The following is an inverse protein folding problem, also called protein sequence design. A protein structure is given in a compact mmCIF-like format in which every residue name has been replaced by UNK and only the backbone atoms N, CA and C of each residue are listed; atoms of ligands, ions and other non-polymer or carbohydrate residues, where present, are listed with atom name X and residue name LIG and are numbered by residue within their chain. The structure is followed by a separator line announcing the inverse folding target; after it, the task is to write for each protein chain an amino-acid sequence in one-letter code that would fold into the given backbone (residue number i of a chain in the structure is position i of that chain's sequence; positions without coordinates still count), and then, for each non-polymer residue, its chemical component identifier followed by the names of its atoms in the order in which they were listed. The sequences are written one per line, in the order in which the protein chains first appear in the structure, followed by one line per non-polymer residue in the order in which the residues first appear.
data_IF_346742844412
#
_entry.id   IF_346742844412
#
_cell.length_a   1.000
_cell.length_b   1.000
_cell.length_c   1.000
_cell.angle_alpha   90.00
_cell.angle_beta   90.00
_cell.angle_gamma   90.00
#
_symmetry.space_group_name_H-M   'P 1'
#
loop_
_entity.id
_entity.type
_entity.pdbx_description
1 polymer ?
2 non-polymer ?
3 non-polymer ?
4 non-polymer ?
5 non-polymer ?
6 water ?
#
# COMPACT_ATOMS: atom_id res chain seq x y z
N UNK A 1 -4.24 4.86 -17.61
CA UNK A 1 -3.44 3.70 -18.03
C UNK A 1 -2.92 2.87 -16.85
N UNK A 2 -1.82 2.18 -17.09
CA UNK A 2 -1.18 1.23 -16.16
C UNK A 2 -0.78 1.98 -14.88
N UNK A 3 -0.07 3.11 -14.98
CA UNK A 3 0.42 3.85 -13.79
C UNK A 3 -0.76 4.28 -12.92
N UNK A 4 -1.82 4.82 -13.56
CA UNK A 4 -3.00 5.30 -12.81
C UNK A 4 -3.63 4.08 -12.14
N UNK A 5 -3.62 2.94 -12.81
CA UNK A 5 -4.26 1.73 -12.24
C UNK A 5 -3.50 1.31 -10.98
N UNK A 6 -2.17 1.46 -10.97
CA UNK A 6 -1.37 1.13 -9.76
C UNK A 6 -1.84 2.08 -8.63
N UNK A 7 -2.01 3.36 -8.91
CA UNK A 7 -2.54 4.32 -7.89
C UNK A 7 -3.94 3.89 -7.44
N UNK A 8 -4.82 3.53 -8.39
CA UNK A 8 -6.22 3.19 -8.07
C UNK A 8 -6.16 1.99 -7.12
N UNK A 9 -5.45 0.94 -7.48
CA UNK A 9 -5.39 -0.27 -6.62
C UNK A 9 -4.81 0.09 -5.26
N UNK A 10 -3.76 0.92 -5.25
CA UNK A 10 -3.11 1.25 -3.97
C UNK A 10 -4.06 2.03 -3.05
N UNK A 11 -5.00 2.79 -3.61
CA UNK A 11 -5.94 3.64 -2.86
C UNK A 11 -7.00 2.81 -2.12
N UNK A 12 -7.15 1.52 -2.45
CA UNK A 12 -8.06 0.61 -1.71
C UNK A 12 -7.45 -0.81 -1.70
N UNK A 13 -6.20 -0.95 -1.27
CA UNK A 13 -5.41 -2.15 -1.62
C UNK A 13 -5.89 -3.40 -0.89
N UNK A 14 -6.28 -3.28 0.39
CA UNK A 14 -6.76 -4.43 1.19
C UNK A 14 -7.96 -5.07 0.48
N UNK A 15 -8.91 -4.24 0.07
CA UNK A 15 -10.14 -4.69 -0.61
C UNK A 15 -9.76 -5.27 -2.00
N UNK A 16 -9.00 -4.55 -2.81
CA UNK A 16 -8.66 -5.03 -4.18
C UNK A 16 -7.89 -6.34 -4.07
N UNK A 17 -6.95 -6.41 -3.13
CA UNK A 17 -6.06 -7.59 -3.05
C UNK A 17 -6.90 -8.82 -2.72
N UNK A 18 -7.78 -8.68 -1.73
CA UNK A 18 -8.65 -9.75 -1.25
C UNK A 18 -9.59 -10.18 -2.36
N UNK A 19 -10.25 -9.23 -3.02
CA UNK A 19 -11.27 -9.58 -4.04
C UNK A 19 -10.61 -10.19 -5.27
N UNK A 20 -9.44 -9.69 -5.69
CA UNK A 20 -8.76 -10.28 -6.87
C UNK A 20 -8.22 -11.66 -6.51
N UNK A 21 -7.68 -11.84 -5.31
CA UNK A 21 -7.11 -13.16 -4.92
C UNK A 21 -8.24 -14.20 -4.81
N UNK A 22 -9.39 -13.83 -4.25
CA UNK A 22 -10.59 -14.69 -4.17
C UNK A 22 -11.01 -15.01 -5.61
N UNK A 23 -11.03 -14.04 -6.52
CA UNK A 23 -11.43 -14.36 -7.91
C UNK A 23 -10.49 -15.42 -8.50
N UNK A 24 -9.18 -15.30 -8.24
CA UNK A 24 -8.17 -16.28 -8.66
C UNK A 24 -8.49 -17.64 -8.03
N UNK A 25 -8.62 -17.71 -6.71
CA UNK A 25 -8.86 -19.01 -6.04
C UNK A 25 -10.19 -19.63 -6.51
N UNK A 26 -11.22 -18.84 -6.78
CA UNK A 26 -12.52 -19.39 -7.24
C UNK A 26 -12.45 -19.83 -8.72
N UNK A 27 -11.76 -19.09 -9.59
CA UNK A 27 -11.61 -19.48 -11.01
C UNK A 27 -10.73 -20.75 -11.11
N UNK A 28 -9.75 -20.90 -10.23
CA UNK A 28 -8.74 -22.00 -10.32
C UNK A 28 -8.67 -22.72 -8.98
N UNK A 29 -9.73 -23.51 -8.64
CA UNK A 29 -9.82 -24.08 -7.30
C UNK A 29 -8.64 -24.98 -6.92
N UNK A 30 -8.03 -25.64 -7.91
CA UNK A 30 -6.81 -26.47 -7.70
C UNK A 30 -5.71 -25.65 -7.03
N UNK A 31 -5.64 -24.35 -7.31
CA UNK A 31 -4.56 -23.47 -6.80
C UNK A 31 -4.62 -23.42 -5.26
N UNK A 32 -5.73 -23.77 -4.62
CA UNK A 32 -5.81 -23.90 -3.13
C UNK A 32 -4.85 -24.98 -2.62
N UNK A 33 -4.38 -25.91 -3.45
CA UNK A 33 -3.45 -26.97 -2.97
C UNK A 33 -2.13 -26.30 -2.55
N UNK A 34 -1.89 -25.04 -2.95
CA UNK A 34 -0.77 -24.19 -2.47
C UNK A 34 -1.14 -23.45 -1.19
N UNK A 35 -2.44 -23.40 -0.87
CA UNK A 35 -2.96 -22.70 0.33
C UNK A 35 -3.93 -23.65 1.04
N UNK A 36 -3.43 -24.79 1.52
CA UNK A 36 -4.28 -25.87 2.12
C UNK A 36 -5.11 -25.32 3.31
N UNK A 37 -4.61 -24.33 4.04
CA UNK A 37 -5.34 -23.64 5.14
C UNK A 37 -6.61 -22.91 4.63
N UNK A 38 -6.75 -22.69 3.32
CA UNK A 38 -7.91 -21.93 2.79
C UNK A 38 -9.03 -22.86 2.29
N UNK A 39 -8.80 -24.16 2.30
CA UNK A 39 -9.78 -25.22 1.90
C UNK A 39 -11.00 -25.17 2.82
N UNK A 40 -12.19 -25.46 2.27
CA UNK A 40 -13.47 -25.53 2.99
C UNK A 40 -13.94 -24.20 3.60
N UNK A 41 -13.50 -23.07 3.02
CA UNK A 41 -13.87 -21.72 3.51
C UNK A 41 -14.54 -20.95 2.36
N UNK A 42 -15.63 -20.23 2.67
CA UNK A 42 -16.28 -19.29 1.72
C UNK A 42 -15.42 -18.02 1.68
N UNK A 43 -15.69 -17.17 0.71
CA UNK A 43 -15.02 -15.86 0.60
C UNK A 43 -15.07 -15.09 1.93
N UNK A 44 -16.26 -14.99 2.51
CA UNK A 44 -16.46 -14.20 3.77
C UNK A 44 -15.61 -14.79 4.89
N UNK A 45 -15.53 -16.12 4.98
CA UNK A 45 -14.73 -16.79 6.03
C UNK A 45 -13.24 -16.47 5.85
N UNK A 46 -12.71 -16.57 4.62
CA UNK A 46 -11.30 -16.24 4.34
C UNK A 46 -11.01 -14.81 4.74
N UNK A 47 -11.89 -13.86 4.39
CA UNK A 47 -11.71 -12.41 4.70
C UNK A 47 -11.79 -12.15 6.22
N UNK A 48 -12.04 -13.19 7.01
CA UNK A 48 -12.05 -13.15 8.51
C UNK A 48 -10.74 -13.71 9.08
N UNK A 49 -9.96 -14.44 8.26
CA UNK A 49 -8.71 -15.16 8.66
C UNK A 49 -7.51 -14.20 8.57
N UNK A 50 -6.84 -13.95 9.72
CA UNK A 50 -5.78 -12.91 9.81
C UNK A 50 -4.74 -13.09 8.69
N UNK A 51 -4.31 -14.32 8.44
CA UNK A 51 -3.19 -14.57 7.51
C UNK A 51 -3.66 -14.35 6.07
N UNK A 52 -4.92 -14.67 5.76
CA UNK A 52 -5.49 -14.39 4.43
C UNK A 52 -5.33 -12.88 4.16
N UNK A 53 -5.91 -12.05 5.03
CA UNK A 53 -5.90 -10.60 4.77
C UNK A 53 -4.47 -10.06 4.69
N UNK A 54 -3.61 -10.53 5.58
CA UNK A 54 -2.23 -10.01 5.65
C UNK A 54 -1.38 -10.54 4.49
N UNK A 55 -1.36 -11.84 4.29
CA UNK A 55 -0.59 -12.44 3.18
C UNK A 55 -1.05 -11.79 1.85
N UNK A 56 -2.36 -11.69 1.59
CA UNK A 56 -2.88 -11.19 0.28
C UNK A 56 -2.49 -9.73 0.11
N UNK A 57 -2.55 -8.93 1.17
CA UNK A 57 -2.17 -7.51 1.05
C UNK A 57 -0.67 -7.41 0.76
N UNK A 58 0.16 -8.21 1.42
CA UNK A 58 1.62 -8.19 1.18
C UNK A 58 1.95 -8.57 -0.25
N UNK A 59 1.27 -9.59 -0.77
CA UNK A 59 1.42 -10.04 -2.18
C UNK A 59 1.18 -8.85 -3.12
N UNK A 60 0.04 -8.20 -2.94
CA UNK A 60 -0.36 -7.06 -3.80
C UNK A 60 0.58 -5.87 -3.56
N UNK A 61 0.98 -5.64 -2.30
CA UNK A 61 1.99 -4.59 -1.97
C UNK A 61 3.18 -4.81 -2.92
N UNK A 62 3.69 -6.04 -2.99
CA UNK A 62 4.92 -6.32 -3.78
C UNK A 62 4.57 -6.32 -5.28
N UNK A 63 3.45 -6.91 -5.68
CA UNK A 63 3.01 -6.80 -7.10
C UNK A 63 2.95 -5.33 -7.56
N UNK A 64 2.40 -4.41 -6.77
CA UNK A 64 2.32 -2.99 -7.20
C UNK A 64 3.74 -2.35 -7.29
N UNK A 65 4.66 -2.63 -6.34
CA UNK A 65 6.10 -2.24 -6.42
C UNK A 65 6.69 -2.73 -7.75
N UNK A 66 6.52 -3.99 -8.05
CA UNK A 66 7.07 -4.57 -9.32
C UNK A 66 6.45 -3.88 -10.56
N UNK A 67 5.13 -3.67 -10.56
CA UNK A 67 4.46 -2.95 -11.69
C UNK A 67 4.98 -1.51 -11.76
N UNK A 68 5.13 -0.84 -10.61
CA UNK A 68 5.59 0.59 -10.59
C UNK A 68 7.01 0.68 -11.14
N UNK A 69 7.85 -0.32 -10.90
CA UNK A 69 9.27 -0.33 -11.36
C UNK A 69 9.38 -0.74 -12.85
N UNK A 70 8.29 -1.23 -13.46
CA UNK A 70 8.30 -1.79 -14.83
C UNK A 70 8.39 -0.62 -15.80
N UNK A 71 8.91 -0.86 -16.99
CA UNK A 71 8.83 0.10 -18.13
C UNK A 71 8.01 -0.56 -19.24
N UNK A 72 6.97 0.10 -19.74
CA UNK A 72 6.16 -0.49 -20.85
C UNK A 72 5.69 -1.88 -20.44
N UNK A 73 5.31 -2.04 -19.15
CA UNK A 73 4.71 -3.27 -18.60
C UNK A 73 5.75 -4.40 -18.58
N UNK A 74 7.03 -4.06 -18.64
CA UNK A 74 8.12 -5.06 -18.51
C UNK A 74 8.83 -4.87 -17.18
N UNK A 75 8.74 -5.90 -16.30
CA UNK A 75 9.33 -5.82 -14.96
C UNK A 75 10.86 -5.82 -15.02
N UNK A 76 11.51 -5.17 -14.05
CA UNK A 76 12.96 -5.30 -13.78
C UNK A 76 13.32 -6.77 -13.59
N UNK A 77 14.44 -7.23 -14.18
CA UNK A 77 15.05 -8.55 -13.92
C UNK A 77 15.31 -8.76 -12.41
N UNK A 78 15.70 -7.73 -11.65
CA UNK A 78 15.92 -7.81 -10.18
C UNK A 78 14.63 -8.23 -9.47
N UNK A 79 13.48 -7.71 -9.91
CA UNK A 79 12.22 -8.08 -9.24
C UNK A 79 11.86 -9.53 -9.59
N UNK A 80 12.06 -9.95 -10.84
CA UNK A 80 11.74 -11.32 -11.27
C UNK A 80 12.59 -12.28 -10.44
N UNK A 81 13.89 -12.01 -10.30
CA UNK A 81 14.77 -12.92 -9.51
C UNK A 81 14.37 -12.93 -8.02
N UNK A 82 13.89 -11.82 -7.44
CA UNK A 82 13.38 -11.79 -6.05
C UNK A 82 12.21 -12.79 -5.97
N UNK A 83 11.26 -12.67 -6.86
CA UNK A 83 10.07 -13.57 -6.84
C UNK A 83 10.50 -15.04 -7.02
N UNK A 84 11.53 -15.33 -7.80
CA UNK A 84 11.97 -16.74 -8.01
C UNK A 84 12.65 -17.24 -6.73
N UNK A 85 13.54 -16.42 -6.14
CA UNK A 85 14.39 -16.84 -5.00
C UNK A 85 13.58 -16.92 -3.71
N UNK A 86 12.43 -16.27 -3.62
CA UNK A 86 11.59 -16.35 -2.40
C UNK A 86 11.30 -17.82 -2.03
N UNK A 87 11.66 -18.23 -0.80
CA UNK A 87 11.40 -19.60 -0.25
C UNK A 87 9.91 -19.97 -0.37
N UNK A 88 9.03 -18.98 -0.28
CA UNK A 88 7.56 -19.14 -0.28
C UNK A 88 7.09 -19.62 -1.66
N UNK A 89 7.91 -19.39 -2.69
CA UNK A 89 7.59 -19.71 -4.11
C UNK A 89 8.34 -20.97 -4.58
N UNK A 90 9.02 -21.64 -3.66
CA UNK A 90 9.76 -22.92 -3.87
C UNK A 90 8.99 -23.84 -4.82
N UNK A 91 7.71 -24.07 -4.51
CA UNK A 91 6.87 -25.04 -5.25
C UNK A 91 6.54 -24.65 -6.70
N UNK A 92 6.58 -23.38 -7.06
CA UNK A 92 5.71 -22.78 -8.13
C UNK A 92 6.30 -22.91 -9.54
N UNK A 93 5.43 -22.84 -10.56
CA UNK A 93 5.79 -22.73 -11.99
C UNK A 93 5.13 -21.46 -12.56
N UNK A 94 5.53 -21.00 -13.73
CA UNK A 94 5.01 -19.75 -14.32
C UNK A 94 3.48 -19.85 -14.50
N UNK A 95 2.96 -21.06 -14.78
CA UNK A 95 1.51 -21.35 -14.90
C UNK A 95 0.72 -20.83 -13.71
N UNK A 96 1.29 -20.88 -12.50
CA UNK A 96 0.66 -20.36 -11.25
C UNK A 96 0.49 -18.85 -11.33
N UNK A 97 1.48 -18.15 -11.88
CA UNK A 97 1.48 -16.67 -12.05
C UNK A 97 0.57 -16.29 -13.20
N UNK A 98 0.60 -17.08 -14.29
CA UNK A 98 -0.28 -16.90 -15.47
C UNK A 98 -1.75 -16.85 -14.99
N UNK A 99 -2.16 -17.83 -14.20
CA UNK A 99 -3.58 -17.94 -13.74
C UNK A 99 -3.94 -16.74 -12.86
N UNK A 100 -3.05 -16.34 -12.00
CA UNK A 100 -3.33 -15.17 -11.15
C UNK A 100 -3.60 -13.94 -12.05
N UNK A 101 -2.83 -13.75 -13.13
CA UNK A 101 -2.97 -12.55 -13.99
C UNK A 101 -4.18 -12.72 -14.92
N UNK A 102 -4.57 -13.94 -15.29
CA UNK A 102 -5.85 -14.16 -16.01
C UNK A 102 -6.98 -13.67 -15.10
N UNK A 103 -6.97 -14.04 -13.82
CA UNK A 103 -8.05 -13.65 -12.91
C UNK A 103 -8.06 -12.14 -12.71
N UNK A 104 -6.88 -11.54 -12.57
CA UNK A 104 -6.75 -10.09 -12.33
C UNK A 104 -7.32 -9.34 -13.56
N UNK A 105 -6.96 -9.77 -14.74
CA UNK A 105 -7.40 -9.08 -15.98
C UNK A 105 -8.92 -9.25 -16.14
N UNK A 106 -9.42 -10.47 -15.89
CA UNK A 106 -10.87 -10.78 -15.94
C UNK A 106 -11.62 -9.89 -14.96
N UNK A 107 -11.12 -9.72 -13.73
CA UNK A 107 -11.66 -8.83 -12.70
C UNK A 107 -11.73 -7.40 -13.25
N UNK A 108 -10.64 -6.90 -13.84
CA UNK A 108 -10.60 -5.51 -14.33
C UNK A 108 -11.64 -5.34 -15.44
N UNK A 109 -11.78 -6.36 -16.31
CA UNK A 109 -12.67 -6.33 -17.52
C UNK A 109 -14.14 -6.33 -17.07
N UNK A 110 -14.46 -6.93 -15.92
CA UNK A 110 -15.80 -7.01 -15.32
C UNK A 110 -16.12 -5.78 -14.48
N UNK A 111 -15.11 -5.02 -14.03
CA UNK A 111 -15.31 -3.82 -13.20
C UNK A 111 -15.87 -2.70 -14.08
N UNK A 112 -16.59 -1.77 -13.48
CA UNK A 112 -17.13 -0.64 -14.25
C UNK A 112 -16.08 0.44 -14.46
N UNK A 113 -14.87 0.23 -13.92
CA UNK A 113 -13.75 1.22 -13.87
C UNK A 113 -12.91 1.14 -15.14
N UNK A 114 -12.28 2.27 -15.48
CA UNK A 114 -11.45 2.43 -16.70
C UNK A 114 -10.06 1.82 -16.48
N UNK A 115 -9.97 0.60 -15.92
CA UNK A 115 -8.69 -0.13 -15.76
C UNK A 115 -8.13 -0.37 -17.17
N UNK A 116 -6.82 -0.25 -17.33
CA UNK A 116 -6.15 -0.59 -18.61
C UNK A 116 -5.94 -2.11 -18.65
N UNK A 117 -6.97 -2.94 -18.90
CA UNK A 117 -6.86 -4.42 -18.78
C UNK A 117 -5.80 -4.95 -19.77
N UNK A 118 -5.63 -4.29 -20.90
CA UNK A 118 -4.66 -4.66 -21.96
C UNK A 118 -3.26 -4.60 -21.38
N UNK A 119 -2.97 -3.52 -20.67
CA UNK A 119 -1.63 -3.32 -20.06
C UNK A 119 -1.41 -4.39 -18.98
N UNK A 120 -2.41 -4.71 -18.17
CA UNK A 120 -2.22 -5.76 -17.12
C UNK A 120 -1.99 -7.13 -17.75
N UNK A 121 -2.61 -7.38 -18.89
CA UNK A 121 -2.46 -8.64 -19.64
C UNK A 121 -1.01 -8.75 -20.10
N UNK A 122 -0.50 -7.69 -20.73
CA UNK A 122 0.93 -7.60 -21.13
C UNK A 122 1.83 -7.80 -19.90
N UNK A 123 1.53 -7.11 -18.80
CA UNK A 123 2.37 -7.17 -17.59
C UNK A 123 2.42 -8.62 -17.11
N UNK A 124 1.26 -9.27 -17.01
CA UNK A 124 1.22 -10.70 -16.62
C UNK A 124 2.07 -11.58 -17.52
N UNK A 125 1.99 -11.42 -18.83
CA UNK A 125 2.79 -12.23 -19.80
C UNK A 125 4.29 -11.91 -19.66
N UNK A 126 4.64 -10.63 -19.50
CA UNK A 126 6.06 -10.19 -19.42
C UNK A 126 6.64 -10.63 -18.08
N UNK A 127 5.87 -10.63 -16.99
CA UNK A 127 6.36 -11.16 -15.67
C UNK A 127 6.58 -12.69 -15.81
N UNK A 128 5.66 -13.41 -16.45
CA UNK A 128 5.85 -14.89 -16.66
C UNK A 128 7.17 -15.10 -17.43
N UNK A 129 7.41 -14.36 -18.52
CA UNK A 129 8.68 -14.44 -19.32
C UNK A 129 9.89 -14.17 -18.44
N UNK A 130 9.84 -13.10 -17.63
CA UNK A 130 10.95 -12.71 -16.72
C UNK A 130 11.16 -13.79 -15.65
N UNK A 131 10.09 -14.40 -15.12
CA UNK A 131 10.19 -15.48 -14.13
C UNK A 131 10.90 -16.70 -14.76
N UNK A 132 10.51 -17.11 -15.98
CA UNK A 132 11.19 -18.21 -16.71
C UNK A 132 12.69 -17.86 -16.88
N UNK A 133 13.01 -16.73 -17.51
CA UNK A 133 14.41 -16.27 -17.72
C UNK A 133 15.18 -16.34 -16.41
N UNK A 134 14.54 -16.05 -15.26
CA UNK A 134 15.24 -16.03 -13.95
C UNK A 134 15.22 -17.42 -13.30
N UNK A 135 14.66 -18.42 -14.00
CA UNK A 135 14.89 -19.83 -13.68
C UNK A 135 13.73 -20.50 -12.97
N UNK A 136 12.56 -19.89 -12.97
CA UNK A 136 11.32 -20.61 -12.57
C UNK A 136 10.87 -21.53 -13.70
N UNK A 137 10.47 -22.76 -13.40
CA UNK A 137 10.00 -23.79 -14.38
C UNK A 137 8.52 -23.56 -14.71
N UNK B 1 18.15 5.01 1.54
CA UNK B 1 17.71 6.41 1.53
C UNK B 1 16.20 6.50 1.47
N UNK B 2 15.72 7.63 0.97
CA UNK B 2 14.30 8.02 1.03
C UNK B 2 13.51 7.08 0.13
N UNK B 3 13.97 6.84 -1.10
CA UNK B 3 13.25 5.98 -2.06
C UNK B 3 13.11 4.56 -1.47
N UNK B 4 14.19 3.99 -0.90
CA UNK B 4 14.16 2.62 -0.28
C UNK B 4 13.14 2.62 0.86
N UNK B 5 13.11 3.68 1.68
CA UNK B 5 12.19 3.79 2.84
C UNK B 5 10.73 3.74 2.35
N UNK B 6 10.43 4.44 1.25
CA UNK B 6 9.07 4.30 0.64
C UNK B 6 8.75 2.83 0.34
N UNK B 7 9.70 2.11 -0.25
CA UNK B 7 9.54 0.69 -0.61
C UNK B 7 9.38 -0.12 0.68
N UNK B 8 10.18 0.17 1.69
CA UNK B 8 10.07 -0.54 3.00
C UNK B 8 8.67 -0.32 3.56
N UNK B 9 8.29 0.94 3.74
CA UNK B 9 6.96 1.26 4.34
C UNK B 9 5.82 0.59 3.52
N UNK B 10 5.85 0.73 2.18
CA UNK B 10 4.81 0.20 1.22
C UNK B 10 4.75 -1.33 1.37
N UNK B 11 5.88 -1.97 1.61
CA UNK B 11 5.98 -3.43 1.76
C UNK B 11 5.06 -3.94 2.84
N UNK B 12 4.91 -3.21 3.94
CA UNK B 12 4.03 -3.58 5.08
C UNK B 12 3.16 -2.37 5.52
N UNK B 13 2.50 -1.72 4.57
CA UNK B 13 1.96 -0.35 4.79
C UNK B 13 0.96 -0.30 5.94
N UNK B 14 0.02 -1.24 5.98
CA UNK B 14 -1.06 -1.18 6.98
C UNK B 14 -0.45 -1.23 8.38
N UNK B 15 0.64 -1.98 8.56
CA UNK B 15 1.27 -2.19 9.89
C UNK B 15 2.03 -0.91 10.30
N UNK B 16 2.88 -0.39 9.43
CA UNK B 16 3.62 0.88 9.68
C UNK B 16 2.61 2.04 9.86
N UNK B 17 1.57 2.09 9.04
CA UNK B 17 0.55 3.17 9.08
C UNK B 17 -0.07 3.20 10.48
N UNK B 18 -0.53 2.05 10.96
CA UNK B 18 -1.18 2.01 12.29
C UNK B 18 -0.16 2.38 13.37
N UNK B 19 1.03 1.77 13.37
CA UNK B 19 1.99 1.96 14.47
C UNK B 19 2.47 3.42 14.49
N UNK B 20 2.71 4.02 13.33
CA UNK B 20 3.17 5.45 13.30
C UNK B 20 2.02 6.34 13.73
N UNK B 21 0.79 6.10 13.25
CA UNK B 21 -0.36 6.95 13.60
C UNK B 21 -0.62 6.88 15.11
N UNK B 22 -0.53 5.69 15.68
CA UNK B 22 -0.66 5.49 17.15
C UNK B 22 0.43 6.29 17.88
N UNK B 23 1.68 6.24 17.40
CA UNK B 23 2.79 7.00 18.01
C UNK B 23 2.42 8.49 18.02
N UNK B 24 1.84 8.96 16.93
CA UNK B 24 1.42 10.38 16.77
C UNK B 24 0.31 10.70 17.78
N UNK B 25 -0.73 9.87 17.85
CA UNK B 25 -1.87 10.17 18.76
C UNK B 25 -1.42 10.10 20.22
N UNK B 26 -0.51 9.17 20.53
CA UNK B 26 -0.04 9.00 21.93
C UNK B 26 0.86 10.18 22.28
N UNK B 27 1.72 10.62 21.36
CA UNK B 27 2.67 11.71 21.65
C UNK B 27 1.93 13.06 21.81
N UNK B 28 0.86 13.25 21.04
CA UNK B 28 0.10 14.51 20.89
C UNK B 28 -1.37 14.19 21.11
N UNK B 29 -1.77 13.85 22.36
CA UNK B 29 -3.13 13.39 22.62
C UNK B 29 -4.25 14.37 22.27
N UNK B 30 -3.95 15.67 22.35
CA UNK B 30 -4.90 16.74 21.90
C UNK B 30 -5.28 16.49 20.45
N UNK B 31 -4.44 15.86 19.63
CA UNK B 31 -4.76 15.63 18.21
C UNK B 31 -5.95 14.66 18.02
N UNK B 32 -6.45 14.02 19.09
CA UNK B 32 -7.68 13.16 19.05
C UNK B 32 -8.96 14.01 19.07
N UNK B 33 -8.89 15.33 19.21
CA UNK B 33 -10.11 16.15 18.95
C UNK B 33 -10.48 16.06 17.47
N UNK B 34 -9.53 15.74 16.58
CA UNK B 34 -9.79 15.67 15.11
C UNK B 34 -10.35 14.29 14.76
N UNK B 35 -10.30 13.34 15.71
CA UNK B 35 -10.65 11.90 15.54
C UNK B 35 -11.51 11.43 16.73
N UNK B 36 -12.72 12.01 16.85
CA UNK B 36 -13.64 11.82 18.01
C UNK B 36 -13.92 10.33 18.30
N UNK B 37 -14.10 9.49 17.29
CA UNK B 37 -14.50 8.06 17.48
C UNK B 37 -13.31 7.24 18.00
N UNK B 38 -12.14 7.86 18.20
CA UNK B 38 -10.92 7.17 18.72
C UNK B 38 -10.70 7.50 20.19
N UNK B 39 -11.42 8.47 20.76
CA UNK B 39 -11.33 8.84 22.21
C UNK B 39 -11.74 7.63 23.06
N UNK B 40 -10.99 7.38 24.15
CA UNK B 40 -11.29 6.38 25.19
C UNK B 40 -10.91 4.99 24.77
N UNK B 41 -9.98 4.86 23.83
CA UNK B 41 -9.61 3.58 23.19
C UNK B 41 -8.09 3.42 23.29
N UNK B 42 -7.66 2.22 23.68
CA UNK B 42 -6.25 1.77 23.70
C UNK B 42 -5.73 1.49 22.26
N UNK B 43 -4.44 1.31 22.12
CA UNK B 43 -3.81 0.94 20.82
C UNK B 43 -4.48 -0.30 20.26
N UNK B 44 -4.70 -1.32 21.09
CA UNK B 44 -5.27 -2.60 20.61
C UNK B 44 -6.76 -2.40 20.31
N UNK B 45 -7.51 -1.54 21.01
CA UNK B 45 -8.94 -1.36 20.60
C UNK B 45 -8.98 -0.69 19.23
N UNK B 46 -8.07 0.24 18.95
CA UNK B 46 -8.12 0.92 17.63
C UNK B 46 -7.70 -0.06 16.54
N UNK B 47 -6.69 -0.88 16.79
CA UNK B 47 -6.16 -1.86 15.82
C UNK B 47 -7.20 -2.97 15.57
N UNK B 48 -8.30 -2.99 16.32
CA UNK B 48 -9.45 -3.92 16.14
C UNK B 48 -10.59 -3.25 15.38
N UNK B 49 -10.45 -1.99 15.00
CA UNK B 49 -11.57 -1.24 14.37
C UNK B 49 -11.26 -1.12 12.87
N UNK B 50 -12.19 -1.57 12.03
CA UNK B 50 -11.97 -1.68 10.57
C UNK B 50 -11.55 -0.33 10.05
N UNK B 51 -12.25 0.74 10.46
CA UNK B 51 -12.09 2.08 9.87
C UNK B 51 -10.70 2.61 10.26
N UNK B 52 -10.16 2.19 11.42
CA UNK B 52 -8.86 2.70 11.90
C UNK B 52 -7.78 2.19 10.94
N UNK B 53 -7.73 0.87 10.75
CA UNK B 53 -6.77 0.24 9.81
C UNK B 53 -6.93 0.80 8.40
N UNK B 54 -8.14 0.79 7.87
CA UNK B 54 -8.41 1.28 6.48
C UNK B 54 -8.03 2.76 6.39
N UNK B 55 -8.56 3.62 7.25
CA UNK B 55 -8.27 5.07 7.15
C UNK B 55 -6.76 5.30 7.28
N UNK B 56 -6.07 4.71 8.26
CA UNK B 56 -4.62 4.97 8.48
C UNK B 56 -3.84 4.48 7.27
N UNK B 57 -4.22 3.32 6.70
CA UNK B 57 -3.52 2.83 5.51
C UNK B 57 -3.65 3.88 4.40
N UNK B 58 -4.88 4.35 4.13
CA UNK B 58 -5.15 5.26 2.97
C UNK B 58 -4.41 6.58 3.14
N UNK B 59 -4.32 7.07 4.37
CA UNK B 59 -3.48 8.24 4.72
C UNK B 59 -2.04 7.99 4.28
N UNK B 60 -1.50 6.85 4.72
CA UNK B 60 -0.06 6.55 4.52
C UNK B 60 0.14 6.26 3.03
N UNK B 61 -0.88 5.74 2.35
CA UNK B 61 -0.76 5.47 0.89
C UNK B 61 -0.57 6.83 0.20
N UNK B 62 -1.39 7.82 0.53
CA UNK B 62 -1.30 9.14 -0.11
C UNK B 62 0.04 9.76 0.30
N UNK B 63 0.46 9.64 1.57
CA UNK B 63 1.78 10.21 1.98
C UNK B 63 2.90 9.58 1.15
N UNK B 64 2.85 8.27 0.90
CA UNK B 64 3.91 7.59 0.07
C UNK B 64 3.84 8.04 -1.39
N UNK B 65 2.64 8.31 -1.93
CA UNK B 65 2.49 8.85 -3.30
C UNK B 65 3.14 10.24 -3.35
N UNK B 66 2.84 11.11 -2.40
CA UNK B 66 3.45 12.47 -2.34
C UNK B 66 4.96 12.32 -2.16
N UNK B 67 5.43 11.44 -1.26
CA UNK B 67 6.86 11.27 -1.02
C UNK B 67 7.53 10.79 -2.34
N UNK B 68 6.95 9.84 -3.05
CA UNK B 68 7.61 9.32 -4.28
C UNK B 68 7.62 10.36 -5.39
N UNK B 69 6.66 11.29 -5.41
CA UNK B 69 6.58 12.35 -6.45
C UNK B 69 7.52 13.52 -6.10
N UNK B 70 8.01 13.56 -4.87
CA UNK B 70 8.89 14.66 -4.38
C UNK B 70 10.21 14.60 -5.16
N UNK B 71 10.85 15.75 -5.33
CA UNK B 71 12.24 15.88 -5.81
C UNK B 71 13.06 16.35 -4.62
N UNK B 72 14.08 15.58 -4.23
CA UNK B 72 15.04 16.01 -3.16
C UNK B 72 14.23 16.30 -1.87
N UNK B 73 13.23 15.49 -1.58
CA UNK B 73 12.39 15.64 -0.36
C UNK B 73 11.54 16.92 -0.37
N UNK B 74 11.35 17.53 -1.54
CA UNK B 74 10.43 18.68 -1.74
C UNK B 74 9.19 18.19 -2.47
N UNK B 75 8.01 18.26 -1.82
CA UNK B 75 6.81 17.75 -2.46
C UNK B 75 6.34 18.70 -3.57
N UNK B 76 5.59 18.17 -4.54
CA UNK B 76 4.93 18.98 -5.60
C UNK B 76 3.93 19.95 -4.96
N UNK B 77 3.89 21.18 -5.47
CA UNK B 77 2.90 22.17 -5.02
C UNK B 77 1.52 21.58 -5.27
N UNK B 78 1.36 20.84 -6.36
CA UNK B 78 0.03 20.30 -6.71
C UNK B 78 -0.40 19.28 -5.63
N UNK B 79 0.51 18.43 -5.12
CA UNK B 79 0.17 17.51 -4.01
C UNK B 79 -0.22 18.28 -2.76
N UNK B 80 0.54 19.33 -2.42
CA UNK B 80 0.26 20.16 -1.22
C UNK B 80 -1.15 20.69 -1.37
N UNK B 81 -1.48 21.18 -2.57
CA UNK B 81 -2.82 21.78 -2.80
C UNK B 81 -3.92 20.74 -2.50
N UNK B 82 -3.77 19.51 -2.99
CA UNK B 82 -4.73 18.41 -2.77
C UNK B 82 -4.96 18.27 -1.27
N UNK B 83 -3.89 18.22 -0.49
CA UNK B 83 -3.98 18.06 0.98
C UNK B 83 -4.72 19.25 1.60
N UNK B 84 -4.48 20.46 1.14
CA UNK B 84 -5.16 21.67 1.70
C UNK B 84 -6.66 21.61 1.38
N UNK B 85 -6.96 21.15 0.15
CA UNK B 85 -8.33 21.27 -0.41
C UNK B 85 -9.22 20.12 0.06
N UNK B 86 -8.65 19.02 0.56
CA UNK B 86 -9.48 17.88 1.02
C UNK B 86 -10.43 18.39 2.10
N UNK B 87 -11.73 18.11 1.91
CA UNK B 87 -12.81 18.35 2.90
C UNK B 87 -12.32 17.95 4.29
N UNK B 88 -11.89 16.70 4.41
CA UNK B 88 -11.50 16.07 5.70
C UNK B 88 -10.41 16.91 6.39
N UNK B 89 -9.75 17.82 5.67
CA UNK B 89 -8.67 18.68 6.23
C UNK B 89 -9.15 20.12 6.47
N UNK B 90 -10.47 20.39 6.44
CA UNK B 90 -11.04 21.75 6.56
C UNK B 90 -10.46 22.45 7.78
N UNK B 91 -10.46 21.76 8.93
CA UNK B 91 -10.18 22.49 10.20
C UNK B 91 -8.70 22.77 10.42
N UNK B 92 -7.81 22.14 9.65
CA UNK B 92 -6.39 21.92 10.07
C UNK B 92 -5.51 23.14 9.83
N UNK B 93 -4.38 23.21 10.56
CA UNK B 93 -3.26 24.14 10.30
C UNK B 93 -1.98 23.31 10.11
N UNK B 94 -0.91 23.95 9.68
CA UNK B 94 0.32 23.23 9.32
C UNK B 94 0.90 22.53 10.57
N UNK B 95 0.59 23.06 11.76
CA UNK B 95 1.03 22.47 13.04
C UNK B 95 0.59 21.01 13.20
N UNK B 96 -0.60 20.71 12.69
CA UNK B 96 -1.17 19.35 12.63
C UNK B 96 -0.15 18.45 11.92
N UNK B 97 0.22 18.80 10.69
CA UNK B 97 1.15 17.99 9.85
C UNK B 97 2.53 17.91 10.49
N UNK B 98 3.06 19.04 11.02
CA UNK B 98 4.40 19.03 11.66
C UNK B 98 4.44 17.94 12.74
N UNK B 99 3.43 17.88 13.61
CA UNK B 99 3.41 16.87 14.73
C UNK B 99 3.42 15.44 14.17
N UNK B 100 2.67 15.21 13.10
CA UNK B 100 2.64 13.87 12.51
C UNK B 100 4.05 13.47 12.04
N UNK B 101 4.75 14.40 11.38
CA UNK B 101 6.12 14.11 10.86
C UNK B 101 7.09 14.01 12.01
N UNK B 102 6.90 14.78 13.08
CA UNK B 102 7.78 14.64 14.28
C UNK B 102 7.66 13.21 14.79
N UNK B 103 6.45 12.72 14.95
CA UNK B 103 6.19 11.35 15.43
C UNK B 103 6.80 10.31 14.47
N UNK B 104 6.64 10.52 13.17
CA UNK B 104 7.18 9.63 12.12
C UNK B 104 8.70 9.52 12.22
N UNK B 105 9.38 10.66 12.32
CA UNK B 105 10.86 10.73 12.40
C UNK B 105 11.31 10.03 13.67
N UNK B 106 10.68 10.32 14.81
CA UNK B 106 11.08 9.68 16.08
C UNK B 106 10.87 8.16 15.99
N UNK B 107 9.79 7.74 15.36
CA UNK B 107 9.52 6.30 15.13
C UNK B 107 10.67 5.69 14.32
N UNK B 108 11.10 6.36 13.25
CA UNK B 108 12.18 5.79 12.40
C UNK B 108 13.52 5.74 13.15
N UNK B 109 13.79 6.75 13.98
CA UNK B 109 15.05 6.85 14.74
C UNK B 109 15.10 5.71 15.77
N UNK B 110 13.96 5.37 16.35
CA UNK B 110 13.86 4.33 17.40
C UNK B 110 13.82 2.94 16.78
N UNK B 111 13.53 2.84 15.49
CA UNK B 111 13.45 1.52 14.80
C UNK B 111 14.87 0.95 14.66
N UNK B 112 14.97 -0.37 14.63
CA UNK B 112 16.28 -1.01 14.39
C UNK B 112 16.67 -0.92 12.92
N UNK B 113 15.82 -0.35 12.07
CA UNK B 113 16.05 -0.33 10.61
C UNK B 113 16.79 0.96 10.17
N UNK B 114 17.43 0.87 9.01
CA UNK B 114 18.29 1.93 8.39
C UNK B 114 17.42 2.93 7.62
N UNK B 115 16.35 3.41 8.24
CA UNK B 115 15.51 4.49 7.69
C UNK B 115 16.37 5.74 7.55
N UNK B 116 16.13 6.52 6.51
CA UNK B 116 16.81 7.83 6.33
C UNK B 116 15.99 8.87 7.10
N UNK B 117 16.11 8.90 8.41
CA UNK B 117 15.27 9.77 9.28
C UNK B 117 15.49 11.27 8.94
N UNK B 118 16.70 11.68 8.59
CA UNK B 118 17.00 13.08 8.19
C UNK B 118 16.20 13.47 6.94
N UNK B 119 16.06 12.55 5.98
CA UNK B 119 15.31 12.84 4.71
C UNK B 119 13.84 13.02 5.05
N UNK B 120 13.28 12.20 5.92
CA UNK B 120 11.85 12.29 6.31
C UNK B 120 11.64 13.58 7.12
N UNK B 121 12.66 14.00 7.89
CA UNK B 121 12.59 15.28 8.66
C UNK B 121 12.50 16.45 7.66
N UNK B 122 13.37 16.44 6.66
CA UNK B 122 13.37 17.44 5.56
C UNK B 122 12.03 17.36 4.83
N UNK B 123 11.58 16.16 4.47
CA UNK B 123 10.31 16.00 3.74
C UNK B 123 9.16 16.67 4.53
N UNK B 124 9.03 16.35 5.82
CA UNK B 124 7.93 16.94 6.65
C UNK B 124 8.02 18.46 6.72
N UNK B 125 9.21 19.02 6.96
CA UNK B 125 9.42 20.49 6.96
C UNK B 125 8.97 21.10 5.64
N UNK B 126 9.37 20.46 4.53
CA UNK B 126 9.11 21.00 3.17
C UNK B 126 7.64 20.85 2.86
N UNK B 127 6.99 19.80 3.38
CA UNK B 127 5.53 19.63 3.16
C UNK B 127 4.79 20.70 3.96
N UNK B 128 5.21 20.91 5.20
CA UNK B 128 4.60 21.99 6.04
C UNK B 128 4.64 23.33 5.29
N UNK B 129 5.83 23.70 4.81
CA UNK B 129 6.04 24.94 4.00
C UNK B 129 5.11 24.94 2.79
N UNK B 130 5.12 23.83 2.02
CA UNK B 130 4.29 23.68 0.80
C UNK B 130 2.80 23.83 1.15
N UNK B 131 2.32 23.22 2.23
CA UNK B 131 0.90 23.37 2.65
C UNK B 131 0.56 24.85 2.87
N UNK B 132 1.41 25.59 3.58
CA UNK B 132 1.26 27.06 3.81
C UNK B 132 1.15 27.77 2.45
N UNK B 133 2.08 27.50 1.54
CA UNK B 133 2.14 28.16 0.21
C UNK B 133 0.87 27.85 -0.61
N UNK B 134 0.27 26.67 -0.39
CA UNK B 134 -0.97 26.24 -1.09
C UNK B 134 -2.22 26.69 -0.32
N UNK B 135 -2.08 27.36 0.82
CA UNK B 135 -3.19 28.10 1.44
C UNK B 135 -3.56 27.65 2.84
N UNK B 136 -2.90 26.69 3.45
CA UNK B 136 -3.24 26.24 4.81
C UNK B 136 -2.69 27.25 5.83
N UNK B 137 -3.50 27.58 6.87
CA UNK B 137 -3.11 28.43 8.01
C UNK B 137 -2.07 27.73 8.90
X LIG C 1 3.89 -15.80 -0.18
X LIG C 1 4.36 -12.15 -3.42
X LIG C 1 2.29 -14.84 -6.91
X LIG C 1 2.13 -18.58 -3.78
X LIG C 1 4.12 -14.58 -0.79
X LIG C 1 4.57 -13.43 -0.07
X LIG C 1 4.71 -12.40 -0.96
X LIG C 1 4.35 -12.90 -2.24
X LIG C 1 5.16 -10.97 -0.63
X LIG C 1 4.85 -13.34 1.43
X LIG C 1 3.54 -13.13 2.19
X LIG C 1 3.57 -13.28 3.69
X LIG C 1 2.79 -12.61 4.40
X LIG C 1 4.33 -14.12 4.23
X LIG C 1 3.83 -12.58 -4.64
X LIG C 1 3.71 -11.74 -5.79
X LIG C 1 3.11 -12.47 -6.78
X LIG C 1 2.89 -13.81 -6.19
X LIG C 1 4.14 -10.28 -5.90
X LIG C 1 2.77 -12.11 -8.17
X LIG C 1 3.17 -10.97 -8.77
X LIG C 1 2.04 -16.09 -6.36
X LIG C 1 1.33 -17.13 -6.98
X LIG C 1 1.30 -18.21 -6.09
X LIG C 1 1.99 -17.80 -4.92
X LIG C 1 0.75 -17.10 -8.38
X LIG C 1 0.63 -19.53 -6.23
X LIG C 1 -0.25 -19.86 -7.18
X LIG C 1 2.58 -18.07 -2.56
X LIG C 1 2.56 -18.92 -1.35
X LIG C 1 3.03 -18.15 -0.32
X LIG C 1 3.36 -16.84 -0.95
X LIG C 1 2.07 -20.34 -1.29
X LIG C 1 3.25 -18.58 1.12
X LIG C 1 1.97 -18.92 1.85
X LIG C 1 1.08 -17.72 1.87
X LIG C 1 1.59 -16.57 1.73
X LIG C 1 -0.15 -17.88 2.05
X LIG C 1 3.99 -14.25 -2.14
X LIG C 1 3.32 -13.77 -4.91
X LIG C 1 2.44 -16.51 -5.11
X LIG C 1 3.07 -16.84 -2.29
X LIG C 1 3.27 -15.40 -3.58
X LIG D 1 -2.07 -16.20 1.85
X LIG D 1 -1.31 -15.91 0.79
X LIG D 1 -0.14 -15.15 0.91
X LIG D 1 0.31 -14.56 2.47
X LIG D 1 0.65 -14.86 -0.19
X LIG D 1 2.06 -13.91 0.01
X LIG D 1 0.29 -15.33 -1.45
X LIG D 1 1.26 -14.96 -2.83
X LIG D 1 -0.86 -16.07 -1.60
X LIG D 1 -1.27 -16.64 -3.17
X LIG D 1 -1.65 -16.36 -0.49
X LIG D 1 -3.07 -17.31 -0.63
X LIG E 1 -8.61 3.18 -13.21
X LIG E 1 -7.34 3.06 -12.60
X LIG E 1 -8.80 4.53 -13.82
X LIG E 1 -8.95 5.52 -12.82
X LIG F 1 7.74 1.34 -5.68
X LIG F 1 6.37 1.55 -5.96
X LIG F 1 8.09 1.49 -4.24
X LIG F 1 8.07 2.82 -3.79
X LIG G 1 -0.83 -14.11 -18.79
X LIG G 1 0.46 -14.20 -18.16
X LIG G 1 -1.80 -13.23 -18.11
X LIG G 1 -1.43 -11.85 -18.13
X LIG H 1 -13.60 -19.25 -2.12
X LIG H 1 -13.87 -19.23 -0.77
X LIG H 1 -12.19 -19.02 -2.39
X LIG H 1 -11.52 -20.24 -2.66
X LIG I 1 -21.89 -22.49 7.55
X LIG I 1 -21.20 -23.70 7.33
X LIG I 1 -20.97 -21.36 7.86
X LIG I 1 -20.27 -20.90 6.73
X LIG J 1 -7.33 0.01 2.35
X LIG J 1 -6.20 -0.84 2.29
X LIG J 1 -8.60 -0.73 2.44
X LIG J 1 -8.90 -1.50 1.30
X LIG K 1 0.42 4.37 -18.91
X LIG K 1 1.31 4.96 -19.88
X LIG K 1 -0.61 5.34 -18.62
X LIG K 1 1.14 4.05 -17.71
X LIG K 1 -0.18 3.17 -19.41
X LIG L 1 -13.77 -25.42 -1.08
X LIG L 1 -14.00 -26.13 -2.33
X LIG L 1 -13.27 -24.10 -1.36
X LIG L 1 -15.00 -25.31 -0.37
X LIG L 1 -12.81 -26.10 -0.28
X LIG M 1 1.44 4.56 -8.60
X LIG M 1 1.20 4.41 -7.19
X LIG M 1 1.98 5.89 -8.97
X LIG M 1 1.16 6.96 -8.49
X LIG N 1 -8.79 11.80 6.19
X LIG N 1 -4.41 11.97 3.89
X LIG N 1 -2.44 14.37 7.63
X LIG N 1 -6.83 14.71 9.60
X LIG N 1 -7.70 11.65 5.32
X LIG N 1 -7.80 10.80 4.16
X LIG N 1 -6.60 10.82 3.53
X LIG N 1 -5.74 11.70 4.24
X LIG N 1 -6.29 10.02 2.26
X LIG N 1 -8.99 9.98 3.73
X LIG N 1 -9.04 8.64 4.50
X LIG N 1 -10.34 7.88 4.39
X LIG N 1 -10.28 6.64 4.37
X LIG N 1 -11.45 8.46 4.36
X LIG N 1 -3.49 12.62 4.71
X LIG N 1 -2.07 12.72 4.45
X LIG N 1 -1.50 13.37 5.51
X LIG N 1 -2.62 13.67 6.43
X LIG N 1 -1.34 12.20 3.24
X LIG N 1 -0.12 13.84 5.75
X LIG N 1 0.80 13.98 4.80
X LIG N 1 -3.44 14.70 8.52
X LIG N 1 -3.28 15.34 9.77
X LIG N 1 -4.57 15.45 10.33
X LIG N 1 -5.47 14.84 9.41
X LIG N 1 -1.95 15.79 10.32
X LIG N 1 -5.03 15.94 11.67
X LIG N 1 -4.18 16.04 12.70
X LIG N 1 -7.67 13.92 8.82
X LIG N 1 -9.08 13.68 9.22
X LIG N 1 -9.61 12.85 8.30
X LIG N 1 -8.53 12.62 7.32
X LIG N 1 -9.79 14.20 10.44
X LIG N 1 -11.03 12.31 8.28
X LIG N 1 -11.12 11.22 9.33
X LIG N 1 -10.37 9.97 8.91
X LIG N 1 -9.30 10.01 8.28
X LIG N 1 -10.84 8.86 9.22
X LIG N 1 -6.41 12.22 5.35
X LIG N 1 -3.74 13.19 5.89
X LIG N 1 -4.74 14.41 8.32
X LIG N 1 -7.36 13.28 7.67
X LIG N 1 -5.64 13.34 6.80
X LIG O 1 -7.98 7.02 10.64
X LIG O 1 -6.98 7.84 10.33
X LIG O 1 -5.66 7.39 10.23
X LIG O 1 -5.35 5.72 10.53
X LIG O 1 -4.61 8.25 9.90
X LIG O 1 -3.00 7.64 9.78
X LIG O 1 -4.88 9.59 9.66
X LIG O 1 -3.63 10.70 9.24
X LIG O 1 -6.18 10.05 9.74
X LIG O 1 -6.47 11.73 9.44
X LIG O 1 -7.23 9.20 10.07
X LIG O 1 -8.86 9.76 10.19
X LIG P 1 15.02 1.00 5.53
X LIG P 1 13.98 1.35 4.66
X LIG P 1 16.08 0.18 4.86
X LIG P 1 15.53 -0.92 4.16
#
# INVERSE_FOLDING_TARGET
GFKQDIATLRGDLRTYAQDIFLAFLNKYPDEKRNFKNYVGKSDQELKSMAKFGDHTEKVFNLMMEVADRATDCVPLASDASTLVQMKQHSGLTTGNFEKLFVALVEYMRASGQSFDSQSWDRFGKNLVSALSSAGMK
GFKQDIATLRGDLRTYAQDIFLAFLNKYPDEKRNFKNYVGKSDQELKSMAKFGDHTEKVFNLMMEVADRATDCVPLASDASTLVQMKQHSGLTTGNFEKLFVALVEYMRASGQSFDSQSWDRFGKNLVSALSSAGMK
HEM CHA CHB CHC CHD C1A C2A C3A C4A CMA CAA CBA CGA O1A O2A C1B C2B C3B C4B CMB CAB CBB C1C C2C C3C C4C CMC CAC CBC C1D C2D C3D C4D CMD CAD CBD CGD O1D O2D NA NB NC ND FE
PCI O1 C1 C2 CL1 C3 CL2 C4 CL3 C5 CL4 C6 CL5
EDO C1 O1 C2 O2
EDO C1 O1 C2 O2
EDO C1 O1 C2 O2
EDO C1 O1 C2 O2
EDO C1 O1 C2 O2
EDO C1 O1 C2 O2
SO4 S O1 O2 O3 O4
SO4 S O1 O2 O3 O4
EDO C1 O1 C2 O2
HEM CHA CHB CHC CHD C1A C2A C3A C4A CMA CAA CBA CGA O1A O2A C1B C2B C3B C4B CMB CAB CBB C1C C2C C3C C4C CMC CAC CBC C1D C2D C3D C4D CMD CAD CBD CGD O1D O2D NA NB NC ND FE
PCI O1 C1 C2 CL1 C3 CL2 C4 CL3 C5 CL4 C6 CL5
EDO C1 O1 C2 O2
#
